data_IF_430763553515
#
_entry.id   IF_430763553515
#
_cell.length_a   1.000
_cell.length_b   1.000
_cell.length_c   1.000
_cell.angle_alpha   90.00
_cell.angle_beta   90.00
_cell.angle_gamma   90.00
#
_symmetry.space_group_name_H-M   'P 1'
#
loop_
_entity.id
_entity.type
_entity.pdbx_description
1 polymer ?
#
# COMPACT_ATOMS: atom_id res chain seq x y z
N UNK A 1 21.77 33.32 -10.70
CA UNK A 1 19.82 33.24 -11.29
C UNK A 1 19.89 32.32 -11.31
N UNK A 2 20.30 31.73 -12.56
CA UNK A 2 20.00 30.26 -13.34
C UNK A 2 20.01 28.76 -12.03
N UNK A 3 20.69 29.17 -10.92
CA UNK A 3 21.19 27.94 -10.50
C UNK A 3 19.35 27.95 -9.24
N UNK A 4 19.06 28.87 -8.91
CA UNK A 4 17.93 29.05 -8.15
C UNK A 4 16.27 28.66 -9.11
N UNK A 5 16.45 29.03 -10.05
CA UNK A 5 15.09 28.60 -11.30
C UNK A 5 15.65 26.97 -11.62
N UNK A 6 17.03 26.30 -11.70
CA UNK A 6 16.89 25.30 -11.91
C UNK A 6 16.44 24.47 -10.39
N UNK A 7 16.72 24.58 -9.56
CA UNK A 7 16.29 23.71 -8.23
C UNK A 7 14.69 24.27 -8.08
N UNK A 8 14.35 25.39 -8.19
CA UNK A 8 12.34 25.10 -8.33
C UNK A 8 11.89 24.90 -9.45
N UNK A 9 12.43 24.55 -10.84
CA UNK A 9 12.29 23.78 -11.36
C UNK A 9 12.28 21.86 -11.24
N UNK A 10 13.30 21.54 -10.66
CA UNK A 10 13.22 19.95 -10.33
C UNK A 10 12.67 19.80 -9.17
N UNK A 11 12.25 21.09 -8.41
CA UNK A 11 11.17 20.71 -6.90
C UNK A 11 9.68 20.50 -7.53
N UNK A 12 8.97 21.40 -8.61
CA UNK A 12 8.25 21.40 -9.23
C UNK A 12 8.06 19.87 -10.23
N UNK A 13 9.00 19.46 -10.82
CA UNK A 13 8.86 18.42 -11.40
C UNK A 13 9.03 16.87 -10.32
N UNK A 14 9.93 16.72 -9.52
CA UNK A 14 9.99 16.08 -8.17
C UNK A 14 8.27 15.79 -7.45
N UNK A 15 7.70 17.37 -6.91
CA UNK A 15 6.32 17.04 -6.83
C UNK A 15 5.24 17.07 -7.73
N UNK A 16 5.23 16.77 -8.90
CA UNK A 16 4.60 16.66 -9.66
C UNK A 16 4.64 14.83 -9.61
N UNK A 17 5.61 14.14 -9.72
CA UNK A 17 5.98 12.72 -9.95
C UNK A 17 5.32 12.04 -8.43
N UNK A 18 5.80 12.71 -7.37
CA UNK A 18 5.21 11.99 -6.11
C UNK A 18 3.73 11.77 -6.46
N UNK A 19 2.53 13.41 -6.57
CA UNK A 19 1.35 13.22 -6.75
C UNK A 19 1.09 12.16 -7.54
N UNK A 20 1.70 12.01 -9.07
CA UNK A 20 1.51 11.14 -9.91
C UNK A 20 1.65 9.35 -9.56
N UNK A 21 2.67 9.46 -9.08
CA UNK A 21 3.45 8.41 -8.29
C UNK A 21 2.16 7.95 -7.37
N UNK A 22 1.79 8.79 -6.36
CA UNK A 22 0.96 8.27 -4.98
C UNK A 22 -0.58 7.91 -5.63
N UNK A 23 -1.38 8.61 -6.18
CA UNK A 23 -2.21 8.15 -6.91
C UNK A 23 -2.34 6.85 -7.37
N UNK A 24 -1.40 6.98 -8.51
CA UNK A 24 -0.97 5.13 -9.18
C UNK A 24 -1.00 4.38 -8.09
N UNK A 25 -0.15 4.64 -6.80
CA UNK A 25 -0.27 3.63 -5.76
C UNK A 25 -2.21 3.32 -5.27
N UNK A 26 -2.51 4.43 -4.84
CA UNK A 26 -3.88 4.59 -4.32
C UNK A 26 -5.02 3.68 -5.31
N UNK A 27 -4.50 4.24 -6.79
CA UNK A 27 -5.10 3.50 -7.97
C UNK A 27 -5.16 1.67 -7.46
N UNK A 28 -4.41 1.52 -7.48
CA UNK A 28 -3.84 0.34 -7.69
C UNK A 28 -4.32 -0.79 -6.26
N UNK A 29 -3.81 -0.04 -5.63
CA UNK A 29 -4.65 -0.31 -4.02
C UNK A 29 -5.95 -0.91 -4.11
N UNK A 30 -6.87 0.35 -4.75
CA UNK A 30 -8.38 0.33 -4.98
C UNK A 30 -8.89 -0.81 -5.51
N UNK A 31 -7.95 -0.78 -7.06
CA UNK A 31 -8.60 -2.06 -7.98
C UNK A 31 -7.97 -3.34 -7.38
N UNK A 32 -7.14 -3.62 -6.35
CA UNK A 32 -6.68 -4.73 -5.55
C UNK A 32 -8.17 -5.08 -4.68
N UNK A 33 -8.26 -4.05 -4.09
CA UNK A 33 -9.37 -4.25 -3.07
C UNK A 33 -10.66 -4.39 -3.65
N UNK A 34 -11.11 -4.26 -4.68
CA UNK A 34 -11.92 -3.89 -5.70
C UNK A 34 -12.18 -5.74 -5.99
N UNK A 35 -10.74 -6.33 -6.28
CA UNK A 35 -10.34 -7.56 -6.99
C UNK A 35 -10.25 -8.67 -6.14
N UNK A 36 -10.16 -8.45 -4.60
CA UNK A 36 -9.64 -9.30 -3.78
C UNK A 36 -10.80 -9.51 -3.25
N UNK A 37 -11.70 -11.12 -3.23
CA UNK A 37 -13.11 -11.32 -2.52
C UNK A 37 -12.56 -11.56 -0.92
N UNK A 38 -13.10 -10.93 0.04
CA UNK A 38 -12.56 -11.66 1.17
C UNK A 38 -12.85 -13.43 1.27
N UNK A 39 -11.99 -14.31 1.55
CA UNK A 39 -12.06 -15.41 1.94
C UNK A 39 -11.70 -15.80 3.15
N UNK A 40 -12.69 -16.85 4.06
CA UNK A 40 -11.92 -17.62 5.32
C UNK A 40 -11.26 -18.54 5.25
N UNK A 41 -10.17 -18.23 5.78
CA UNK A 41 -9.07 -18.92 5.48
C UNK A 41 -8.47 -19.36 6.73
N UNK A 42 -8.46 -21.35 6.77
CA UNK A 42 -8.45 -21.80 7.97
C UNK A 42 -6.69 -21.87 8.53
N UNK A 43 -6.67 -21.88 10.07
CA UNK A 43 -5.06 -21.65 10.08
C UNK A 43 -4.77 -23.41 10.25
N UNK A 44 -3.72 -23.91 9.89
CA UNK A 44 -3.13 -25.03 9.68
C UNK A 44 -2.44 -25.77 10.55
N UNK A 45 -1.56 -24.50 10.63
CA UNK A 45 -0.51 -24.63 11.27
C UNK A 45 0.02 -23.27 12.19
N UNK A 46 0.79 -23.14 13.15
CA UNK A 46 1.82 -22.09 13.70
C UNK A 46 3.62 -22.52 13.82
N UNK A 47 4.33 -21.66 13.14
CA UNK A 47 5.68 -22.28 13.94
C UNK A 47 6.49 -21.29 13.70
N UNK A 48 6.65 -20.79 15.39
CA UNK A 48 7.20 -19.98 15.62
C UNK A 48 6.68 -18.44 14.76
N UNK A 49 7.41 -18.00 13.93
CA UNK A 49 6.90 -16.18 13.81
C UNK A 49 6.17 -16.59 12.17
N UNK A 50 6.02 -17.94 11.94
CA UNK A 50 5.29 -18.66 10.61
C UNK A 50 3.93 -18.63 10.80
N UNK A 51 2.74 -18.61 9.97
CA UNK A 51 1.33 -18.94 9.90
C UNK A 51 1.06 -20.04 9.06
N UNK A 52 0.85 -21.02 8.87
CA UNK A 52 0.26 -21.36 7.29
C UNK A 52 -1.50 -21.25 7.93
N UNK A 53 -1.55 -21.10 6.32
CA UNK A 53 -3.45 -20.79 6.24
C UNK A 53 -3.91 -21.74 5.42
N UNK A 54 -5.13 -22.46 5.08
CA UNK A 54 -5.68 -22.77 4.05
C UNK A 54 -6.42 -22.61 4.01
N UNK A 55 -6.98 -22.36 2.38
CA UNK A 55 -8.33 -21.46 1.72
C UNK A 55 -8.84 -22.19 0.73
N UNK A 56 -10.16 -21.82 0.01
CA UNK A 56 -10.43 -22.57 -0.79
C UNK A 56 -10.80 -21.13 -2.01
N UNK A 57 -10.76 -21.44 -3.05
CA UNK A 57 -10.76 -20.53 -3.90
C UNK A 57 -11.87 -20.51 -5.48
N UNK A 58 -12.91 -20.93 -5.58
CA UNK A 58 -13.30 -21.34 -6.71
C UNK A 58 -13.41 -22.95 -6.59
N UNK A 59 -13.62 -23.55 -5.58
CA UNK A 59 -13.87 -24.46 -5.08
C UNK A 59 -11.88 -25.81 -4.94
N UNK A 60 -11.47 -24.95 -5.40
CA UNK A 60 -10.06 -25.56 -5.56
C UNK A 60 -9.29 -25.13 -3.79
N UNK A 61 -8.41 -25.78 -3.50
CA UNK A 61 -7.84 -25.86 -1.96
C UNK A 61 -6.10 -24.97 -2.35
N UNK A 62 -6.03 -23.66 -1.58
CA UNK A 62 -5.10 -23.24 -1.85
C UNK A 62 -4.24 -23.07 -0.22
N UNK A 63 -2.78 -23.19 -0.27
CA UNK A 63 -2.17 -22.79 0.81
C UNK A 63 -1.11 -21.19 0.86
N UNK A 64 -0.97 -21.03 2.05
CA UNK A 64 -0.20 -19.52 1.85
C UNK A 64 0.44 -19.75 3.34
N UNK A 65 1.79 -19.77 3.20
CA UNK A 65 3.00 -19.52 4.04
C UNK A 65 3.29 -18.83 4.24
N UNK A 66 3.05 -17.84 5.61
CA UNK A 66 3.82 -16.11 5.39
C UNK A 66 4.18 -15.78 7.27
N UNK A 67 4.47 -14.56 7.21
CA UNK A 67 4.87 -14.12 8.80
C UNK A 67 3.74 -13.83 9.45
N UNK A 68 3.02 -14.64 10.62
CA UNK A 68 2.19 -14.37 11.73
C UNK A 68 1.69 -12.90 11.82
N UNK A 69 2.48 -12.02 11.57
CA UNK A 69 2.61 -10.89 12.17
C UNK A 69 1.82 -10.15 11.27
N UNK A 70 1.75 -10.27 9.96
CA UNK A 70 0.84 -9.72 8.76
C UNK A 70 -1.03 -10.37 9.04
N UNK A 71 -1.12 -10.89 9.77
CA UNK A 71 -2.37 -11.46 10.12
C UNK A 71 -3.07 -11.48 11.26
N UNK A 72 -1.91 -11.26 12.30
CA UNK A 72 -2.50 -11.43 13.76
C UNK A 72 -2.55 -9.89 14.46
N UNK A 73 -3.32 -8.92 15.19
CA UNK A 73 -2.49 -8.25 16.50
C UNK A 73 -2.77 -8.72 17.44
N UNK A 74 -2.68 -9.64 18.08
CA UNK A 74 -2.76 -10.21 19.26
C UNK A 74 -1.98 -11.68 19.03
N UNK A 75 -2.63 -12.53 20.52
CA UNK A 75 -2.31 -13.68 20.88
C UNK A 75 -2.37 -14.85 19.67
N UNK A 76 -1.47 -15.79 19.34
CA UNK A 76 -1.75 -16.38 17.76
C UNK A 76 -2.85 -17.16 18.05
N UNK A 77 -3.29 -17.21 16.80
CA UNK A 77 -4.66 -18.06 17.21
C UNK A 77 -4.00 -19.52 16.76
N UNK A 78 -5.33 -20.56 17.64
CA UNK A 78 -5.66 -21.50 17.36
C UNK A 78 -5.46 -22.56 16.26
N UNK A 79 -4.66 -23.35 16.12
CA UNK A 79 -5.18 -24.12 14.78
C UNK A 79 -6.50 -24.84 14.32
N UNK A 80 -7.03 -24.40 13.18
CA UNK A 80 -8.40 -24.76 13.03
C UNK A 80 -9.24 -23.49 13.09
N UNK A 81 -8.54 -22.09 13.83
CA UNK A 81 -9.45 -20.92 13.81
C UNK A 81 -9.44 -20.71 12.15
N UNK A 82 -10.25 -19.58 12.00
CA UNK A 82 -10.35 -19.13 10.56
C UNK A 82 -10.21 -17.78 10.87
N UNK A 83 -9.79 -17.47 9.75
CA UNK A 83 -9.03 -16.09 9.79
C UNK A 83 -9.48 -15.13 8.11
N UNK A 84 -10.20 -14.21 8.21
CA UNK A 84 -10.44 -13.26 6.87
C UNK A 84 -8.97 -12.91 6.18
N UNK A 85 -9.09 -13.10 5.47
CA UNK A 85 -7.90 -12.64 4.32
C UNK A 85 -7.94 -12.43 3.07
N UNK A 86 -7.74 -11.54 2.25
CA UNK A 86 -8.01 -10.86 0.74
C UNK A 86 -6.97 -11.75 -0.27
N UNK A 87 -7.55 -12.77 -1.09
CA UNK A 87 -6.81 -13.28 -1.83
C UNK A 87 -7.03 -13.10 -3.49
N UNK A 88 -6.12 -12.61 -4.37
CA UNK A 88 -6.28 -12.36 -5.75
C UNK A 88 -6.30 -13.45 -6.62
N UNK A 89 -7.04 -13.68 -7.39
CA UNK A 89 -7.84 -15.10 -7.87
C UNK A 89 -6.41 -14.91 -9.47
N UNK A 90 -5.77 -14.24 -9.42
CA UNK A 90 -4.87 -14.37 -10.23
C UNK A 90 -3.09 -14.63 -9.63
N UNK A 91 -3.29 -14.69 -8.75
CA UNK A 91 -1.88 -15.18 -7.56
C UNK A 91 -2.75 -15.72 -6.71
N UNK A 92 -3.33 -16.99 -6.94
CA UNK A 92 -4.09 -17.41 -4.97
C UNK A 92 -3.22 -17.99 -4.35
N UNK A 93 -1.34 -17.89 -4.34
CA UNK A 93 -0.44 -18.48 -3.48
C UNK A 93 -0.28 -17.28 -2.64
N UNK A 94 -0.92 -15.90 -2.57
CA UNK A 94 -0.62 -14.75 -2.12
C UNK A 94 -1.47 -13.91 -1.14
N UNK A 95 -2.12 -14.42 0.09
CA UNK A 95 -2.78 -13.87 1.07
C UNK A 95 -2.23 -12.40 1.43
N UNK A 96 -3.31 -11.72 1.44
CA UNK A 96 -3.13 -10.18 1.69
C UNK A 96 -4.28 -9.78 3.20
N UNK A 97 -3.50 -9.39 4.17
CA UNK A 97 -5.22 -8.46 5.43
C UNK A 97 -5.52 -7.80 4.83
N UNK A 98 -6.86 -6.93 5.09
CA UNK A 98 -7.35 -5.72 4.65
C UNK A 98 -6.51 -4.57 5.27
N UNK A 99 -5.89 -4.99 6.62
CA UNK A 99 -4.62 -3.77 6.97
C UNK A 99 -4.06 -3.53 5.93
N UNK A 100 -3.36 -4.80 5.21
CA UNK A 100 -1.91 -4.39 4.49
C UNK A 100 -2.72 -3.18 3.55
N UNK A 101 -4.02 -3.98 2.62
CA UNK A 101 -4.26 -2.65 1.51
C UNK A 101 -4.88 -1.32 1.85
N UNK A 102 -5.17 -1.38 3.17
CA UNK A 102 -5.66 0.17 3.80
C UNK A 102 -4.11 1.01 3.95
N UNK A 103 -3.04 -0.18 4.30
CA UNK A 103 -1.45 0.92 4.83
C UNK A 103 -1.12 1.43 3.37
N UNK A 104 -1.18 0.30 2.26
CA UNK A 104 -0.56 1.09 1.13
C UNK A 104 -1.41 1.63 0.78
N UNK A 105 -2.74 1.55 0.50
CA UNK A 105 -3.39 2.88 -0.07
C UNK A 105 -3.06 3.77 0.96
N UNK A 106 -3.08 4.61 1.93
CA UNK A 106 -2.62 5.56 2.98
C UNK A 106 -1.24 5.98 2.64
N UNK A 107 -0.25 5.04 2.46
CA UNK A 107 1.04 5.57 1.70
C UNK A 107 1.18 6.01 0.79
N UNK A 108 0.25 6.14 -0.74
CA UNK A 108 -0.23 6.19 -2.01
C UNK A 108 -0.84 7.92 -1.27
N UNK A 109 -1.58 8.12 -0.47
CA UNK A 109 -1.95 9.11 -0.08
C UNK A 109 -0.82 10.47 0.64
N UNK A 110 -0.28 10.05 1.28
CA UNK A 110 0.69 10.67 1.97
C UNK A 110 1.88 11.40 0.78
N UNK A 111 2.18 10.42 -0.16
CA UNK A 111 2.96 10.76 -1.02
C UNK A 111 2.03 11.78 -2.25
N UNK A 112 0.62 11.68 -1.84
CA UNK A 112 0.22 12.97 -2.68
C UNK A 112 0.42 14.31 -2.09
N UNK A 113 0.01 13.86 -0.64
CA UNK A 113 0.08 15.21 0.00
C UNK A 113 1.44 15.68 0.45
N UNK A 114 2.51 14.91 0.27
CA UNK A 114 4.00 15.66 0.00
C UNK A 114 4.29 16.00 -1.35
N UNK A 115 3.69 15.52 -2.55
CA UNK A 115 3.88 16.26 -3.73
C UNK A 115 2.99 17.56 -3.79
N UNK A 116 2.00 17.24 -3.16
CA UNK A 116 1.26 18.97 -3.31
C UNK A 116 1.98 19.82 -2.65
N UNK A 117 2.31 19.81 -1.33
CA UNK A 117 3.39 20.33 -0.61
C UNK A 117 4.18 20.99 -1.37
N UNK A 118 4.57 19.96 -1.81
CA UNK A 118 5.97 20.31 -2.49
C UNK A 118 6.22 21.21 -3.55
N UNK A 119 5.22 21.40 -4.53
CA UNK A 119 4.49 22.10 -5.57
C UNK A 119 4.38 23.52 -4.95
N UNK A 120 3.47 23.40 -3.78
CA UNK A 120 3.08 24.47 -3.37
C UNK A 120 3.74 25.64 -3.09
N UNK A 121 5.04 25.15 -1.97
CA UNK A 121 6.06 25.55 -1.52
C UNK A 121 6.88 25.87 -2.93
N UNK A 122 7.13 25.18 -3.39
CA UNK A 122 8.38 26.25 -4.99
C UNK A 122 7.24 26.97 -5.70
N UNK A 123 6.23 26.78 -6.26
CA UNK A 123 5.24 27.88 -6.55
C UNK A 123 5.53 29.55 -5.82
N UNK A 124 5.40 29.30 -4.20
CA UNK A 124 5.39 30.25 -3.42
C UNK A 124 6.57 30.71 -3.35
N UNK A 125 7.76 29.91 -3.39
CA UNK A 125 9.44 30.40 -3.82
C UNK A 125 9.82 31.34 -4.93
N UNK A 126 9.04 30.78 -6.38
CA UNK A 126 8.94 30.94 -7.55
C UNK A 126 8.73 32.92 -7.43
N UNK A 127 7.34 32.68 -6.80
CA UNK A 127 6.05 34.11 -6.76
C UNK A 127 7.21 34.78 -5.65
N UNK A 128 7.99 34.48 -4.89
CA UNK A 128 8.68 35.99 -3.91
C UNK A 128 9.99 36.05 -4.63
N UNK A 129 10.58 34.79 -5.37
CA UNK A 129 11.99 35.20 -5.86
C UNK A 129 11.64 36.36 -7.51
N UNK A 130 10.56 36.49 -7.87
CA UNK A 130 10.08 37.38 -8.97
C UNK A 130 9.45 38.27 -8.60
N UNK A 131 9.32 38.70 -7.37
CA UNK A 131 8.96 40.00 -6.55
C UNK A 131 9.75 40.26 -6.08
N UNK A 132 10.86 40.23 -5.54
CA UNK A 132 12.02 40.47 -4.89
C UNK A 132 13.00 40.98 -5.92
N UNK A 133 13.07 41.07 -6.83
CA UNK A 133 13.98 41.38 -7.83
C UNK A 133 13.19 42.51 -9.06
#
# INVERSE_FOLDING_TARGET
MGMLWGVLGLGAVTGVALVLGGLWVVRTCRARELRLAPVAATVLGVEGRHLDLGYHLDGRPFRYRGRAARFVQGPLPAVGASIPVHVDPRRPAVAQTPGELRVAGALGWVYVGCGVLLVLVVVVAAVVVAQGW
#
